data_IF_873777975165
#
_entry.id   IF_873777975165
#
_cell.length_a   1.000
_cell.length_b   1.000
_cell.length_c   1.000
_cell.angle_alpha   90.00
_cell.angle_beta   90.00
_cell.angle_gamma   90.00
#
_symmetry.space_group_name_H-M   'P 1'
#
loop_
_entity.id
_entity.type
_entity.pdbx_description
1 polymer ?
#
# COMPACT_ATOMS: atom_id res chain seq x y z
N UNK A 1 -29.96 -10.28 20.02
CA UNK A 1 -29.91 -9.36 19.45
C UNK A 1 -30.97 -8.94 20.31
N UNK A 2 -30.52 -8.12 21.28
CA UNK A 2 -31.69 -7.40 22.70
C UNK A 2 -32.11 -6.25 21.73
N UNK A 3 -33.36 -5.85 21.61
CA UNK A 3 -33.87 -4.72 21.95
C UNK A 3 -34.47 -4.25 23.14
N UNK A 4 -34.47 -3.28 23.20
CA UNK A 4 -34.65 -2.34 24.45
C UNK A 4 -35.88 -1.40 24.44
N UNK A 5 -36.87 -1.72 24.66
CA UNK A 5 -37.92 -0.86 24.15
C UNK A 5 -38.12 0.51 24.37
N UNK A 6 -38.33 1.75 23.65
CA UNK A 6 -38.23 2.82 24.03
C UNK A 6 -39.28 3.90 23.05
N UNK A 7 -40.16 4.50 23.33
CA UNK A 7 -40.94 5.33 22.23
C UNK A 7 -40.71 5.88 20.95
N UNK A 8 -41.76 5.53 20.18
CA UNK A 8 -41.48 5.91 18.65
C UNK A 8 -41.40 7.61 18.10
N UNK A 9 -41.43 8.58 18.76
CA UNK A 9 -40.94 9.80 18.70
C UNK A 9 -40.22 10.64 19.21
N UNK A 10 -39.02 10.30 18.77
CA UNK A 10 -37.45 11.01 18.45
C UNK A 10 -37.44 11.72 17.14
N UNK A 11 -37.60 12.88 16.55
CA UNK A 11 -37.05 13.36 15.19
C UNK A 11 -36.20 13.14 14.81
N UNK A 12 -35.87 12.89 13.19
CA UNK A 12 -34.93 12.31 12.19
C UNK A 12 -34.42 13.58 12.18
N UNK A 13 -32.78 13.57 11.84
CA UNK A 13 -32.16 14.30 11.25
C UNK A 13 -32.52 14.76 9.74
N UNK A 14 -31.70 15.75 9.57
CA UNK A 14 -32.16 15.99 7.84
C UNK A 14 -30.89 15.19 6.80
N UNK A 15 -30.59 14.19 7.38
CA UNK A 15 -29.17 13.26 6.92
C UNK A 15 -29.79 11.75 7.01
N UNK A 16 -31.28 11.91 7.43
CA UNK A 16 -31.69 10.51 7.48
C UNK A 16 -31.28 9.66 9.08
N UNK A 17 -30.27 9.96 9.02
CA UNK A 17 -29.85 9.19 10.29
C UNK A 17 -30.18 9.67 12.11
N UNK A 18 -30.80 7.76 12.42
CA UNK A 18 -31.33 7.85 13.77
C UNK A 18 -30.54 8.62 14.82
N UNK A 19 -30.78 8.79 16.25
CA UNK A 19 -29.67 9.34 16.95
C UNK A 19 -29.58 7.31 17.58
N UNK A 20 -29.88 6.89 17.01
CA UNK A 20 -29.79 5.21 17.98
C UNK A 20 -28.09 4.91 16.95
N UNK A 21 -28.15 5.03 16.33
CA UNK A 21 -26.90 4.96 15.21
C UNK A 21 -25.93 5.31 15.82
N UNK A 22 -25.50 6.16 16.37
CA UNK A 22 -24.31 7.13 17.12
C UNK A 22 -24.54 6.58 18.20
N UNK A 23 -25.66 6.26 18.97
CA UNK A 23 -25.14 4.99 20.55
C UNK A 23 -25.11 3.62 20.35
N UNK A 24 -25.51 3.11 18.92
CA UNK A 24 -24.91 2.02 17.90
C UNK A 24 -23.43 1.69 18.45
N UNK A 25 -22.67 2.81 18.08
CA UNK A 25 -21.15 2.39 17.53
C UNK A 25 -20.68 3.22 18.96
N UNK A 26 -21.17 4.27 19.79
CA UNK A 26 -20.96 4.30 21.28
C UNK A 26 -21.13 3.37 22.11
N UNK A 27 -21.91 2.76 22.16
CA UNK A 27 -22.45 1.46 23.21
C UNK A 27 -21.39 0.22 22.74
N UNK A 28 -20.62 0.43 21.45
CA UNK A 28 -19.48 -0.87 21.05
C UNK A 28 -18.05 -0.45 22.41
N UNK A 29 -18.10 1.06 22.20
CA UNK A 29 -17.00 1.59 23.03
C UNK A 29 -17.14 1.49 24.43
N UNK A 30 -18.62 1.26 24.77
CA UNK A 30 -18.71 1.48 26.53
C UNK A 30 -19.06 -0.25 26.44
N UNK A 31 -19.25 -1.10 25.65
CA UNK A 31 -19.53 -2.17 26.16
C UNK A 31 -18.59 -3.63 25.89
N UNK A 32 -17.30 -2.87 25.75
CA UNK A 32 -15.77 -3.86 26.56
C UNK A 32 -15.19 -4.58 25.50
N UNK A 33 -15.44 -4.52 24.36
CA UNK A 33 -14.96 -5.33 23.25
C UNK A 33 -13.73 -4.46 22.80
N UNK A 34 -12.78 -5.15 23.30
CA UNK A 34 -11.67 -4.23 22.62
C UNK A 34 -11.69 -4.83 21.11
N UNK A 35 -10.19 -3.94 20.00
CA UNK A 35 -10.34 -4.51 19.22
C UNK A 35 -9.85 -5.60 18.93
N UNK A 36 -8.93 -5.88 19.47
CA UNK A 36 -8.66 -7.43 19.36
C UNK A 36 -9.62 -8.68 19.81
N UNK A 37 -10.98 -8.33 20.68
CA UNK A 37 -11.80 -9.17 20.47
C UNK A 37 -12.85 -9.15 19.35
N UNK A 38 -12.77 -8.22 18.78
CA UNK A 38 -13.88 -8.24 17.48
C UNK A 38 -13.04 -8.63 16.52
N UNK A 39 -11.42 -8.72 16.38
CA UNK A 39 -10.78 -9.27 15.75
C UNK A 39 -11.02 -11.08 15.48
N UNK A 40 -10.81 -11.00 17.06
CA UNK A 40 -10.63 -12.65 17.33
C UNK A 40 -12.48 -12.68 17.12
N UNK A 41 -13.49 -12.80 17.16
CA UNK A 41 -14.42 -12.66 16.91
C UNK A 41 -14.87 -13.03 15.39
N UNK A 42 -14.30 -11.70 14.31
CA UNK A 42 -14.45 -12.42 13.36
C UNK A 42 -13.41 -13.49 12.59
N UNK A 43 -12.38 -14.04 13.26
CA UNK A 43 -11.74 -15.24 13.28
C UNK A 43 -12.38 -16.18 12.90
N UNK A 44 -13.13 -15.91 14.25
CA UNK A 44 -13.84 -17.18 14.54
C UNK A 44 -15.66 -17.67 13.95
N UNK A 45 -15.96 -16.49 13.04
CA UNK A 45 -16.94 -16.31 12.60
C UNK A 45 -17.03 -17.06 11.32
N UNK A 46 -18.04 -17.81 10.85
CA UNK A 46 -18.38 -18.74 9.95
C UNK A 46 -17.80 -17.62 8.30
N UNK A 47 -16.97 -17.83 7.28
CA UNK A 47 -16.54 -17.44 6.51
C UNK A 47 -17.64 -17.22 5.64
N UNK A 48 -18.20 -16.46 5.47
CA UNK A 48 -19.33 -16.58 4.51
C UNK A 48 -18.86 -16.16 3.20
N UNK A 49 -18.14 -16.87 2.40
CA UNK A 49 -17.25 -16.89 0.88
C UNK A 49 -18.53 -16.16 0.07
N UNK A 50 -18.28 -15.43 0.54
CA UNK A 50 -18.74 -14.28 -1.24
C UNK A 50 -17.98 -15.05 -2.40
N UNK A 51 -18.45 -15.83 -3.33
CA UNK A 51 -17.33 -16.57 -4.61
C UNK A 51 -16.67 -14.72 -5.05
N UNK A 52 -15.31 -14.85 -4.90
CA UNK A 52 -14.93 -13.99 -5.31
C UNK A 52 -13.02 -13.29 -4.25
N UNK A 53 -14.00 -13.42 -2.57
CA UNK A 53 -12.44 -12.71 -2.07
C UNK A 53 -11.76 -13.40 -2.15
N UNK A 54 -10.64 -13.12 -1.16
CA UNK A 54 -9.02 -13.52 -1.02
C UNK A 54 -8.82 -14.66 -0.26
N UNK A 55 -10.42 -14.83 0.60
CA UNK A 55 -9.69 -15.50 2.00
C UNK A 55 -9.17 -15.46 2.55
N UNK A 56 -7.79 -14.10 2.76
CA UNK A 56 -7.15 -13.48 3.92
C UNK A 56 -7.51 -12.07 3.70
N UNK A 57 -6.82 -11.41 4.80
CA UNK A 57 -6.91 -9.94 4.53
C UNK A 57 -5.45 -9.56 4.18
N UNK A 58 -5.48 -8.23 2.86
CA UNK A 58 -4.24 -7.98 2.97
C UNK A 58 -4.30 -6.40 2.85
N UNK A 59 -3.03 -5.91 2.53
CA UNK A 59 -2.67 -4.16 3.09
C UNK A 59 -1.46 -3.92 1.64
N UNK A 60 -2.08 -3.15 0.67
CA UNK A 60 -1.30 -2.05 -0.24
C UNK A 60 -0.94 -0.68 0.68
N UNK A 61 0.18 -0.83 0.93
CA UNK A 61 1.19 0.55 1.75
C UNK A 61 1.74 1.56 0.49
N UNK A 62 1.24 2.70 0.15
CA UNK A 62 1.63 3.29 -1.02
C UNK A 62 2.06 4.05 -0.17
N UNK A 63 3.83 4.45 0.29
CA UNK A 63 5.02 5.89 0.55
C UNK A 63 5.08 6.72 -0.03
N UNK A 64 4.66 8.00 -0.17
CA UNK A 64 4.84 9.06 -0.82
C UNK A 64 5.89 9.89 -0.14
N UNK A 65 7.12 9.69 -0.51
CA UNK A 65 8.12 10.22 -0.11
C UNK A 65 8.37 11.54 -0.18
N UNK A 66 8.73 12.36 1.38
CA UNK A 66 8.55 13.94 1.03
C UNK A 66 7.39 14.61 1.40
N UNK A 67 6.40 13.72 1.89
CA UNK A 67 5.09 14.54 2.41
C UNK A 67 4.11 15.41 1.16
N UNK A 68 3.68 14.28 0.28
CA UNK A 68 2.15 15.11 -0.20
C UNK A 68 1.87 16.16 0.17
N UNK A 69 1.52 17.50 -0.60
CA UNK A 69 1.14 18.71 -0.16
C UNK A 69 -0.81 18.38 -0.25
N UNK A 70 -0.96 18.11 1.13
CA UNK A 70 -2.37 17.71 1.26
C UNK A 70 -3.55 19.09 0.99
N UNK A 71 -2.80 19.97 0.86
CA UNK A 71 -3.51 21.73 0.71
C UNK A 71 -3.13 22.01 -0.85
N UNK A 72 -3.04 21.08 -1.23
CA UNK A 72 -3.05 20.51 -3.08
C UNK A 72 -3.84 19.70 -3.47
N UNK A 73 -4.20 18.94 -2.96
CA UNK A 73 -5.08 17.77 -3.06
C UNK A 73 -6.16 18.04 -2.46
N UNK A 74 -6.12 17.38 -1.24
CA UNK A 74 -7.46 16.99 -0.57
C UNK A 74 -8.17 18.25 0.42
N UNK A 75 -7.42 19.35 0.59
CA UNK A 75 -8.06 19.97 1.88
C UNK A 75 -7.69 21.65 1.24
N UNK A 76 -7.91 21.73 0.02
CA UNK A 76 -7.61 23.28 -0.82
C UNK A 76 -7.84 24.44 0.33
N UNK A 77 -8.09 24.83 1.48
CA UNK A 77 -7.98 25.67 2.38
C UNK A 77 -8.38 27.06 1.09
N UNK A 78 -9.78 26.93 1.11
CA UNK A 78 -10.24 28.07 -0.12
C UNK A 78 -10.34 29.24 0.86
N UNK A 79 -11.06 29.04 2.19
CA UNK A 79 -11.01 30.33 3.13
C UNK A 79 -9.42 30.82 3.70
N UNK A 80 -8.20 30.57 3.37
CA UNK A 80 -7.09 30.59 3.69
C UNK A 80 -6.79 31.92 2.97
N UNK A 81 -6.06 32.90 3.23
CA UNK A 81 -5.74 33.91 2.30
C UNK A 81 -5.20 33.39 1.49
N UNK A 82 -4.64 34.39 0.25
CA UNK A 82 -4.40 34.20 -0.80
C UNK A 82 -2.47 33.65 -0.58
N UNK A 83 -1.93 34.18 0.28
CA UNK A 83 -0.85 33.61 0.00
C UNK A 83 -0.22 32.68 1.51
N UNK A 84 -1.95 31.82 1.53
CA UNK A 84 -1.34 30.67 2.07
C UNK A 84 -2.08 29.40 1.39
N UNK A 85 -3.16 29.77 0.86
CA UNK A 85 -3.56 28.65 -0.21
C UNK A 85 -3.12 28.52 -1.66
N UNK A 86 -3.44 27.43 -1.72
CA UNK A 86 -2.66 26.80 -3.55
C UNK A 86 -3.33 27.50 -4.23
N UNK A 87 -2.97 27.38 -5.47
CA UNK A 87 -3.50 28.03 -6.76
C UNK A 87 -4.64 27.57 -7.28
N UNK A 88 -5.08 26.12 -7.07
CA UNK A 88 -5.70 25.19 -7.62
C UNK A 88 -7.16 25.64 -7.11
N UNK A 89 -8.28 24.81 -8.19
CA UNK A 89 -9.62 25.11 -7.57
C UNK A 89 -10.23 23.81 -7.30
N UNK A 90 -11.36 23.46 -6.07
CA UNK A 90 -11.84 22.52 -5.85
C UNK A 90 -12.55 21.78 -6.57
N UNK A 91 -12.92 20.71 -7.18
CA UNK A 91 -14.18 20.28 -7.74
C UNK A 91 -14.84 18.88 -6.56
N UNK A 92 -16.17 18.82 -7.10
CA UNK A 92 -16.94 18.33 -6.64
C UNK A 92 -16.86 16.89 -6.90
N UNK A 93 -16.58 15.93 -5.68
CA UNK A 93 -16.91 14.86 -6.25
C UNK A 93 -17.87 14.08 -5.85
N UNK A 94 -17.86 12.27 -6.01
CA UNK A 94 -19.08 11.96 -6.42
C UNK A 94 -19.66 11.88 -5.00
N UNK A 95 -19.34 12.04 -3.60
CA UNK A 95 -20.23 12.25 -2.63
C UNK A 95 -20.31 13.74 -2.41
N UNK A 96 -21.71 14.21 -1.75
CA UNK A 96 -21.80 15.64 -1.71
C UNK A 96 -21.26 15.99 -0.67
N UNK A 97 -20.58 17.23 -0.70
CA UNK A 97 -20.24 17.78 0.52
C UNK A 97 -18.34 17.73 0.54
N UNK A 98 -18.12 16.58 -0.26
CA UNK A 98 -16.15 16.54 -0.29
C UNK A 98 -16.33 17.18 -1.73
N UNK A 99 -14.87 18.03 -1.30
CA UNK A 99 -14.16 18.68 -2.55
C UNK A 99 -12.83 18.35 -2.67
N UNK A 100 -12.38 18.07 -3.61
CA UNK A 100 -10.74 17.63 -4.07
C UNK A 100 -10.15 18.63 -5.01
N UNK A 101 -8.79 18.63 -5.29
CA UNK A 101 -8.22 19.39 -6.14
C UNK A 101 -8.78 19.02 -7.50
N UNK A 102 -8.89 20.12 -8.37
CA UNK A 102 -9.00 19.81 -9.61
C UNK A 102 -8.20 18.97 -10.83
N UNK A 103 -6.67 18.77 -10.19
CA UNK A 103 -6.08 17.76 -10.68
C UNK A 103 -6.29 16.66 -10.39
N UNK A 104 -7.34 16.01 -9.55
CA UNK A 104 -7.28 14.71 -8.75
C UNK A 104 -8.75 13.62 -9.75
N UNK A 105 -9.46 14.56 -11.14
CA UNK A 105 -10.95 14.35 -11.18
C UNK A 105 -10.96 12.52 -11.13
N UNK A 106 -10.41 11.82 -11.60
CA UNK A 106 -10.49 9.99 -11.34
C UNK A 106 -11.02 9.61 -9.36
N UNK A 107 -10.03 10.57 -8.78
CA UNK A 107 -10.09 10.45 -7.44
C UNK A 107 -11.27 10.79 -6.97
N UNK A 108 -11.73 11.86 -7.59
CA UNK A 108 -13.16 12.34 -7.40
C UNK A 108 -14.46 11.49 -7.59
N UNK A 109 -14.14 11.20 -8.74
CA UNK A 109 -15.31 10.06 -9.56
C UNK A 109 -15.71 8.83 -8.71
N UNK A 110 -14.52 8.18 -7.86
CA UNK A 110 -14.18 7.66 -6.66
C UNK A 110 -14.31 7.31 -5.31
N UNK A 111 -14.81 8.43 -5.45
CA UNK A 111 -15.02 8.96 -3.90
C UNK A 111 -15.47 9.02 -2.63
N UNK A 112 -16.40 7.54 -3.27
CA UNK A 112 -17.57 6.70 -2.39
C UNK A 112 -16.85 5.80 -2.29
N UNK A 113 -15.48 5.12 -2.53
CA UNK A 113 -14.65 3.99 -2.12
C UNK A 113 -13.58 4.56 -1.57
N UNK A 114 -13.77 6.23 -1.18
CA UNK A 114 -12.22 6.33 -0.92
C UNK A 114 -12.54 7.42 0.48
N UNK A 115 -11.56 7.84 1.45
CA UNK A 115 -11.61 8.68 2.82
C UNK A 115 -10.28 9.09 2.80
N UNK A 116 -10.29 10.48 2.92
CA UNK A 116 -9.06 11.64 3.57
C UNK A 116 -9.17 11.55 4.72
N UNK A 117 -8.46 11.30 4.89
CA UNK A 117 -7.97 11.41 6.93
C UNK A 117 -6.78 12.66 6.74
N UNK A 118 -7.93 13.50 7.65
CA UNK A 118 -7.33 15.00 7.80
C UNK A 118 -6.96 14.95 9.21
N UNK A 119 -7.16 13.61 10.03
CA UNK A 119 -7.39 13.70 11.89
C UNK A 119 -5.33 13.44 12.26
N UNK A 120 -4.84 12.96 11.38
CA UNK A 120 -3.16 12.34 12.13
C UNK A 120 -2.76 13.62 12.41
N UNK A 121 -2.12 13.35 13.71
CA UNK A 121 -1.37 14.52 14.61
C UNK A 121 -0.36 13.46 15.30
N UNK A 122 1.17 14.36 15.53
CA UNK A 122 1.83 13.23 15.99
C UNK A 122 3.41 12.84 14.87
N UNK A 123 2.92 13.34 13.71
CA UNK A 123 4.11 13.50 12.75
C UNK A 123 5.37 14.07 12.56
N UNK A 124 6.34 13.60 12.69
CA UNK A 124 7.46 14.61 12.47
C UNK A 124 8.16 15.14 11.47
N UNK A 125 8.57 16.12 11.36
CA UNK A 125 9.49 16.84 10.19
C UNK A 125 10.87 16.44 10.12
N UNK A 126 10.64 15.04 9.67
CA UNK A 126 11.49 14.24 8.91
C UNK A 126 11.18 13.38 7.78
N UNK A 127 12.32 13.79 6.02
CA UNK A 127 12.39 12.79 5.28
C UNK A 127 12.48 11.20 5.29
N UNK A 128 11.56 10.70 6.24
CA UNK A 128 12.50 9.34 6.69
C UNK A 128 10.79 8.42 6.31
N UNK A 129 10.97 6.80 5.90
CA UNK A 129 9.86 5.80 5.73
C UNK A 129 9.29 5.32 6.97
N UNK A 130 10.24 5.79 7.98
CA UNK A 130 9.90 4.69 9.19
C UNK A 130 8.87 4.91 9.69
N UNK A 131 7.76 6.27 9.78
CA UNK A 131 6.87 6.39 10.30
C UNK A 131 5.74 5.60 9.73
N UNK A 132 5.74 5.67 8.37
CA UNK A 132 4.80 5.50 7.43
C UNK A 132 4.72 4.16 7.35
N UNK A 133 5.81 3.06 7.82
CA UNK A 133 5.72 1.57 7.48
C UNK A 133 5.51 1.19 8.45
N UNK A 134 5.94 1.62 10.17
CA UNK A 134 5.99 0.58 11.12
C UNK A 134 4.80 1.98 12.09
N UNK A 135 4.27 2.87 11.56
CA UNK A 135 3.40 3.75 13.04
C UNK A 135 4.02 4.10 13.78
N UNK A 136 5.75 4.05 13.88
CA UNK A 136 6.22 4.70 15.29
C UNK A 136 6.93 5.74 14.46
N UNK A 137 7.55 6.38 15.85
CA UNK A 137 8.66 7.38 15.23
C UNK A 137 9.95 6.90 15.55
N UNK A 138 11.66 7.18 14.91
CA UNK A 138 12.53 6.68 15.38
C UNK A 138 13.00 7.37 16.30
N UNK A 139 12.44 6.94 17.15
CA UNK A 139 12.96 7.29 18.45
C UNK A 139 12.44 6.08 19.50
N UNK A 140 13.83 6.44 20.42
CA UNK A 140 14.03 4.80 21.25
C UNK A 140 13.71 3.59 21.06
N UNK A 141 14.16 3.24 20.44
CA UNK A 141 14.04 1.70 19.37
C UNK A 141 14.38 0.77 20.61
N UNK A 142 13.74 -0.22 20.45
CA UNK A 142 14.23 -1.60 21.03
C UNK A 142 15.64 -2.05 20.00
N UNK A 143 16.18 -2.95 20.69
CA UNK A 143 17.46 -3.31 20.21
C UNK A 143 17.15 -4.10 18.76
N UNK A 144 17.53 -3.92 18.37
CA UNK A 144 16.70 -4.85 16.40
C UNK A 144 15.82 -3.70 15.85
N UNK A 145 15.72 -2.92 16.17
CA UNK A 145 14.79 -1.72 16.15
C UNK A 145 13.24 -2.31 15.37
N UNK A 146 12.07 -1.57 15.46
CA UNK A 146 10.78 -1.58 15.29
C UNK A 146 10.52 -2.13 13.93
N UNK A 147 10.12 -3.41 13.84
CA UNK A 147 9.68 -4.19 12.69
C UNK A 147 8.63 -3.27 12.04
N UNK A 148 8.49 -3.04 10.55
CA UNK A 148 7.50 -2.82 9.59
C UNK A 148 6.42 -3.56 9.71
N UNK A 149 4.99 -2.88 8.91
CA UNK A 149 4.18 -3.43 9.43
C UNK A 149 4.06 -4.77 8.52
N UNK A 150 4.14 -5.11 7.70
CA UNK A 150 4.85 -6.17 6.33
C UNK A 150 5.51 -7.66 7.27
N UNK A 151 6.54 -6.97 8.20
CA UNK A 151 7.51 -8.22 9.00
C UNK A 151 6.48 -8.38 10.28
N UNK A 152 5.69 -7.49 10.78
CA UNK A 152 4.29 -7.97 11.59
C UNK A 152 3.57 -8.86 11.29
N UNK A 153 3.04 -8.74 9.87
CA UNK A 153 1.99 -9.72 9.01
C UNK A 153 2.63 -11.23 8.84
N UNK A 154 4.27 -10.73 8.64
CA UNK A 154 4.73 -11.81 8.17
C UNK A 154 4.44 -12.88 9.73
N UNK A 155 5.29 -12.21 10.61
CA UNK A 155 5.50 -13.00 12.25
C UNK A 155 3.91 -13.58 12.28
N UNK A 156 2.80 -12.58 12.61
CA UNK A 156 1.69 -12.92 12.77
C UNK A 156 0.84 -13.87 12.21
N UNK A 157 0.92 -13.52 11.00
CA UNK A 157 -0.14 -14.00 10.31
C UNK A 157 0.74 -15.42 8.71
N UNK A 158 1.84 -15.35 8.73
CA UNK A 158 3.13 -16.21 7.71
C UNK A 158 2.16 -15.90 6.62
N UNK A 159 2.40 -17.02 5.76
CA UNK A 159 2.60 -17.20 4.11
C UNK A 159 0.69 -17.48 4.12
N UNK A 160 0.24 -17.12 2.94
CA UNK A 160 -1.23 -17.80 2.85
C UNK A 160 -1.41 -19.22 1.86
N UNK A 161 0.10 -19.43 1.42
CA UNK A 161 0.21 -20.70 0.47
C UNK A 161 1.95 -21.26 0.66
N UNK A 162 2.05 -21.94 0.12
CA UNK A 162 3.54 -22.42 -0.18
C UNK A 162 4.25 -21.66 -1.27
N UNK A 163 5.42 -20.77 -1.26
CA UNK A 163 6.20 -19.66 -1.95
C UNK A 163 5.25 -19.03 -2.20
N UNK A 164 4.39 -18.39 -1.33
CA UNK A 164 3.73 -17.06 -1.86
C UNK A 164 4.64 -16.31 -0.18
N UNK A 165 5.27 -15.41 -0.63
CA UNK A 165 6.10 -14.53 0.77
C UNK A 165 4.99 -13.62 1.05
N UNK A 166 4.96 -13.38 2.32
CA UNK A 166 3.78 -12.58 3.34
C UNK A 166 3.41 -11.58 2.97
N UNK A 167 5.30 -10.67 2.73
CA UNK A 167 5.63 -9.47 2.69
C UNK A 167 6.31 -8.85 1.31
N UNK A 168 6.08 -8.44 0.65
CA UNK A 168 6.94 -7.99 -0.34
C UNK A 168 6.86 -6.48 -0.25
N UNK A 169 8.00 -6.15 -0.66
CA UNK A 169 7.96 -4.10 -0.91
C UNK A 169 8.69 -4.50 -2.76
N UNK A 170 8.10 -3.45 -3.10
CA UNK A 170 8.25 -3.00 -4.28
C UNK A 170 9.25 -2.14 -4.65
N UNK A 171 9.42 -1.06 -3.73
CA UNK A 171 10.43 0.10 -3.76
C UNK A 171 11.73 -0.08 -4.20
N UNK A 172 12.34 0.53 -5.24
CA UNK A 172 13.49 0.36 -5.76
C UNK A 172 14.27 1.60 -4.79
N UNK A 173 15.35 1.56 -4.64
CA UNK A 173 16.60 2.38 -3.85
C UNK A 173 16.65 3.19 -4.83
N UNK A 174 16.21 4.24 -3.57
CA UNK A 174 15.76 5.53 -3.79
C UNK A 174 17.27 6.13 -3.10
N UNK A 175 17.87 7.30 -3.88
CA UNK A 175 18.86 7.84 -3.13
C UNK A 175 19.24 8.56 -1.97
N UNK A 176 18.09 9.21 -0.85
CA UNK A 176 17.90 9.69 0.23
C UNK A 176 17.70 8.46 1.01
N UNK A 177 18.88 8.01 1.64
CA UNK A 177 18.85 6.90 2.78
C UNK A 177 17.93 6.66 3.32
N UNK A 178 17.12 7.34 4.25
CA UNK A 178 16.02 7.21 4.97
C UNK A 178 14.67 7.38 4.75
N UNK A 179 14.82 7.37 3.00
CA UNK A 179 13.30 6.81 2.59
C UNK A 179 12.95 5.38 2.05
N UNK A 180 14.69 4.60 1.92
CA UNK A 180 14.81 3.22 1.68
C UNK A 180 14.21 2.52 2.41
N UNK A 181 13.35 1.65 2.83
CA UNK A 181 12.61 1.07 3.62
C UNK A 181 12.94 -1.06 3.28
N UNK A 182 11.79 -1.44 4.01
CA UNK A 182 11.73 -3.13 4.02
C UNK A 182 12.90 -3.78 4.95
N UNK A 183 12.94 -3.55 6.24
CA UNK A 183 13.84 -4.19 7.21
C UNK A 183 13.05 -4.69 8.42
N UNK A 184 12.97 -5.67 8.59
CA UNK A 184 12.75 -6.96 9.27
C UNK A 184 12.30 -6.55 10.65
N UNK A 185 13.48 -5.48 11.44
CA UNK A 185 13.34 -4.90 12.55
C UNK A 185 14.06 -6.08 14.08
N UNK A 186 13.45 -6.24 15.00
CA UNK A 186 13.68 -7.29 15.78
C UNK A 186 12.98 -8.73 15.11
N UNK A 187 11.94 -8.40 14.49
CA UNK A 187 11.58 -10.10 14.38
C UNK A 187 12.64 -10.79 13.14
N UNK A 188 13.85 -10.27 12.66
CA UNK A 188 14.59 -10.65 11.80
C UNK A 188 14.19 -11.48 10.84
N UNK A 189 15.28 -12.04 10.12
CA UNK A 189 15.80 -11.84 8.54
C UNK A 189 14.51 -12.99 8.35
N UNK A 190 13.65 -13.48 9.07
CA UNK A 190 12.66 -14.93 8.50
C UNK A 190 11.51 -13.66 8.09
N UNK A 191 11.09 -12.52 8.68
CA UNK A 191 10.18 -12.13 8.18
C UNK A 191 10.65 -10.53 7.32
N UNK A 192 12.03 -10.56 6.98
CA UNK A 192 12.10 -9.50 5.70
C UNK A 192 11.38 -9.53 4.97
N UNK A 193 11.06 -8.60 3.85
CA UNK A 193 10.21 -8.53 2.72
C UNK A 193 11.10 -9.01 1.83
N UNK A 194 10.60 -9.96 0.61
CA UNK A 194 10.95 -10.51 -0.33
C UNK A 194 11.00 -8.84 -1.64
N UNK A 195 12.11 -8.52 -1.96
CA UNK A 195 12.15 -7.26 -2.78
C UNK A 195 12.77 -7.52 -3.72
N UNK A 196 12.06 -7.30 -5.37
CA UNK A 196 11.92 -7.34 -6.56
C UNK A 196 13.14 -6.71 -6.84
N UNK A 197 12.74 -5.53 -6.30
CA UNK A 197 13.02 -4.04 -6.85
C UNK A 197 14.31 -3.69 -6.10
N UNK A 198 15.19 -4.04 -5.68
CA UNK A 198 16.85 -3.54 -4.57
C UNK A 198 17.35 -4.30 -5.03
N UNK A 199 18.47 -3.45 -5.63
CA UNK A 199 19.55 -3.25 -6.52
C UNK A 199 20.64 -4.58 -5.76
N UNK A 200 20.36 -5.58 -5.20
CA UNK A 200 21.00 -6.89 -4.29
C UNK A 200 22.29 -6.78 -5.02
N UNK A 201 23.37 -6.00 -5.49
CA UNK A 201 24.91 -5.99 -5.18
C UNK A 201 25.54 -7.22 -4.65
N UNK A 202 24.92 -7.71 -3.50
CA UNK A 202 26.21 -8.42 -2.45
C UNK A 202 25.64 -10.10 -2.09
N UNK A 203 23.73 -10.01 -2.03
CA UNK A 203 23.35 -11.60 -2.09
C UNK A 203 23.32 -12.31 -3.61
N UNK A 204 22.93 -11.90 -4.44
CA UNK A 204 22.54 -12.10 -6.00
C UNK A 204 23.99 -12.76 -6.67
N UNK A 205 25.10 -12.10 -5.58
CA UNK A 205 26.24 -12.73 -6.48
C UNK A 205 26.86 -13.54 -6.94
N UNK A 206 26.36 -14.98 -5.93
CA UNK A 206 25.69 -16.27 -6.27
C UNK A 206 25.75 -17.20 -7.31
N UNK A 207 24.51 -16.29 -8.23
CA UNK A 207 23.97 -17.31 -9.14
C UNK A 207 23.90 -16.74 -10.92
N UNK A 208 25.05 -15.26 -11.07
CA UNK A 208 25.53 -14.92 -12.60
C UNK A 208 24.71 -14.53 -13.37
N UNK A 209 23.53 -13.53 -12.47
CA UNK A 209 22.66 -12.37 -12.76
C UNK A 209 23.22 -11.32 -12.42
N UNK A 210 23.90 -10.33 -13.74
CA UNK A 210 24.34 -9.04 -13.55
C UNK A 210 23.41 -8.04 -14.24
N UNK A 211 23.70 -7.12 -13.62
CA UNK A 211 22.87 -5.65 -13.58
C UNK A 211 22.38 -4.59 -14.93
N UNK A 212 22.84 -5.56 -15.73
CA UNK A 212 21.94 -5.07 -16.75
C UNK A 212 21.34 -5.22 -17.65
N UNK A 213 20.64 -6.68 -16.32
CA UNK A 213 19.40 -7.18 -16.86
C UNK A 213 18.02 -6.64 -16.35
N UNK A 214 18.26 -5.81 -15.49
CA UNK A 214 17.06 -4.89 -14.44
C UNK A 214 16.17 -4.02 -15.50
N UNK A 215 16.18 -3.60 -16.88
CA UNK A 215 15.68 -2.87 -17.93
C UNK A 215 14.60 -3.84 -18.35
N UNK A 216 15.15 -4.96 -18.38
CA UNK A 216 14.41 -6.30 -19.29
C UNK A 216 13.65 -7.27 -18.30
N UNK A 217 12.37 -7.01 -17.73
CA UNK A 217 11.72 -8.16 -16.72
C UNK A 217 11.53 -9.14 -17.56
N UNK A 218 11.56 -9.43 -18.78
CA UNK A 218 11.30 -10.84 -19.84
C UNK A 218 12.78 -11.26 -19.61
N UNK A 219 14.05 -11.21 -18.97
CA UNK A 219 15.21 -11.32 -18.39
C UNK A 219 14.83 -11.92 -17.39
N UNK A 220 14.73 -11.40 -16.05
CA UNK A 220 13.87 -11.74 -14.77
C UNK A 220 13.55 -13.16 -14.95
N UNK A 221 12.74 -13.28 -15.59
CA UNK A 221 11.20 -14.07 -15.43
C UNK A 221 12.09 -15.42 -16.12
N UNK A 222 12.85 -15.27 -16.82
CA UNK A 222 13.68 -16.22 -17.89
C UNK A 222 14.95 -16.66 -16.79
N UNK A 223 15.08 -15.95 -16.06
CA UNK A 223 16.09 -16.46 -15.09
C UNK A 223 15.74 -17.16 -14.03
N UNK A 224 14.48 -17.17 -14.10
CA UNK A 224 13.77 -17.31 -12.33
C UNK A 224 13.48 -18.91 -13.13
N UNK A 225 12.82 -19.03 -14.38
CA UNK A 225 12.33 -20.24 -15.57
C UNK A 225 13.46 -21.21 -15.45
N UNK A 226 14.80 -20.75 -15.75
CA UNK A 226 15.86 -21.57 -15.48
C UNK A 226 16.45 -22.10 -14.41
N UNK A 227 16.17 -21.26 -13.50
CA UNK A 227 16.59 -21.68 -12.32
C UNK A 227 15.62 -22.21 -11.63
N UNK A 228 14.95 -22.56 -11.43
CA UNK A 228 13.58 -23.23 -11.30
C UNK A 228 13.94 -25.31 -11.79
N UNK A 229 14.17 -24.66 -13.26
CA UNK A 229 14.26 -26.24 -13.47
C UNK A 229 15.46 -26.98 -12.90
N UNK A 230 16.57 -26.08 -12.78
CA UNK A 230 18.11 -26.70 -12.50
C UNK A 230 17.70 -27.35 -10.76
N UNK A 231 16.82 -26.36 -9.83
CA UNK A 231 16.42 -27.29 -8.93
C UNK A 231 15.64 -28.47 -8.76
N UNK A 232 14.83 -28.25 -9.42
CA UNK A 232 13.80 -29.08 -10.03
C UNK A 232 14.32 -30.58 -10.06
N UNK A 233 15.39 -30.88 -11.30
CA UNK A 233 16.58 -31.62 -11.39
C UNK A 233 17.42 -32.23 -10.44
N UNK A 234 17.65 -31.30 -9.01
CA UNK A 234 18.73 -32.15 -8.29
C UNK A 234 17.64 -32.01 -6.76
N UNK A 235 18.03 -32.93 -6.44
CA UNK A 235 17.37 -33.74 -4.93
C UNK A 235 17.91 -32.95 -3.74
N UNK A 236 18.30 -31.56 -4.40
CA UNK A 236 18.60 -31.15 -2.98
C UNK A 236 18.37 -30.32 -1.74
N UNK A 237 17.04 -30.58 -1.63
CA UNK A 237 15.53 -29.53 -0.66
C UNK A 237 15.82 -30.12 0.22
N UNK A 238 16.81 -31.36 1.22
CA UNK A 238 16.36 -32.17 2.17
C UNK A 238 17.74 -31.54 3.42
N UNK A 239 18.42 -31.06 2.91
CA UNK A 239 19.35 -30.41 3.57
C UNK A 239 19.28 -29.17 4.11
N UNK A 240 18.38 -28.18 3.42
CA UNK A 240 18.25 -26.94 3.44
C UNK A 240 17.58 -26.08 5.20
N UNK A 241 18.47 -25.44 5.42
CA UNK A 241 17.44 -24.86 6.66
C UNK A 241 16.14 -23.81 6.25
N UNK A 242 15.32 -23.80 7.35
CA UNK A 242 14.04 -23.62 7.12
C UNK A 242 14.17 -22.05 5.73
N UNK A 243 15.20 -20.95 6.37
CA UNK A 243 15.03 -19.84 5.31
C UNK A 243 15.18 -19.89 3.97
N UNK A 244 16.58 -20.30 4.00
CA UNK A 244 16.99 -21.39 2.24
C UNK A 244 15.93 -21.67 2.05
N UNK A 245 14.95 -23.07 2.56
CA UNK A 245 13.78 -23.51 2.18
C UNK A 245 12.62 -22.40 1.66
N UNK A 246 12.52 -21.69 2.05
CA UNK A 246 11.48 -20.34 1.87
C UNK A 246 12.08 -19.81 0.94
N UNK A 247 12.99 -19.46 0.69
CA UNK A 247 14.07 -18.55 -0.19
C UNK A 247 13.48 -19.39 -1.77
N UNK A 248 14.05 -20.52 -1.37
CA UNK A 248 13.93 -21.81 -2.53
C UNK A 248 12.43 -21.53 -3.07
N UNK A 249 11.73 -21.99 -2.29
CA UNK A 249 10.00 -21.90 -2.30
C UNK A 249 9.44 -20.60 -3.65
N UNK A 250 9.82 -19.49 -2.55
CA UNK A 250 9.66 -18.23 -3.02
C UNK A 250 10.12 -18.06 -4.79
N UNK A 251 11.38 -18.19 -5.28
CA UNK A 251 12.32 -18.48 -6.10
C UNK A 251 11.56 -19.00 -7.13
N UNK A 252 10.88 -20.37 -6.72
CA UNK A 252 10.46 -21.54 -7.53
C UNK A 252 8.66 -21.53 -7.99
N UNK A 253 8.05 -20.36 -6.82
CA UNK A 253 7.14 -20.35 -6.94
C UNK A 253 6.47 -19.98 -8.07
N UNK A 254 5.57 -21.01 -8.98
CA UNK A 254 4.88 -20.32 -10.40
C UNK A 254 4.19 -19.02 -10.20
N UNK A 255 3.31 -19.30 -8.96
CA UNK A 255 2.17 -18.17 -8.42
C UNK A 255 2.71 -16.85 -8.19
N UNK A 256 3.78 -16.63 -7.86
CA UNK A 256 4.86 -15.28 -7.69
C UNK A 256 5.00 -14.76 -8.88
N UNK A 257 5.66 -15.57 -9.75
CA UNK A 257 6.60 -15.31 -11.09
C UNK A 257 5.25 -14.85 -12.31
N UNK A 258 4.41 -15.67 -11.90
CA UNK A 258 2.89 -15.11 -12.37
C UNK A 258 2.88 -13.95 -11.87
N UNK A 259 2.69 -13.40 -10.77
CA UNK A 259 2.25 -12.47 -10.08
C UNK A 259 3.20 -11.39 -10.58
N UNK A 260 4.22 -10.89 -10.78
CA UNK A 260 5.43 -10.16 -10.88
C UNK A 260 5.31 -9.69 -12.92
N UNK A 261 4.78 -10.86 -13.37
CA UNK A 261 4.72 -10.73 -14.74
C UNK A 261 3.58 -10.18 -15.26
N UNK A 262 3.57 -8.52 -15.25
CA UNK A 262 2.61 -7.89 -16.23
C UNK A 262 2.66 -7.98 -17.28
N UNK A 263 2.63 -8.86 -18.37
CA UNK A 263 2.86 -9.02 -19.29
C UNK A 263 1.75 -10.12 -19.88
N UNK A 264 1.10 -10.86 -18.85
CA UNK A 264 0.36 -11.19 -18.36
C UNK A 264 -0.74 -10.90 -18.45
N UNK A 265 -1.30 -9.71 -18.00
CA UNK A 265 -2.48 -8.77 -18.03
C UNK A 265 -2.96 -8.08 -19.01
N UNK A 266 -3.98 -8.58 -19.10
CA UNK A 266 -4.84 -7.66 -20.29
C UNK A 266 -3.98 -6.16 -20.72
N UNK A 267 -3.69 -6.02 -21.91
CA UNK A 267 -3.13 -4.50 -22.51
C UNK A 267 -4.25 -3.42 -22.04
N UNK A 268 -5.44 -3.72 -21.94
CA UNK A 268 -6.61 -2.67 -21.71
C UNK A 268 -5.98 -2.43 -20.17
N UNK A 269 -6.23 -3.02 -19.40
CA UNK A 269 -6.11 -3.13 -17.97
C UNK A 269 -4.67 -2.19 -17.49
N UNK A 270 -4.02 -3.02 -18.18
CA UNK A 270 -2.54 -1.71 -18.62
C UNK A 270 -2.54 -0.80 -18.76
N UNK A 271 -3.20 -0.38 -19.75
CA UNK A 271 -3.11 0.80 -20.35
C UNK A 271 -4.09 1.68 -19.56
N UNK A 272 -5.36 1.29 -18.65
CA UNK A 272 -5.63 2.15 -17.67
C UNK A 272 -5.04 2.84 -16.28
N UNK A 273 -3.97 2.26 -15.41
CA UNK A 273 -3.11 2.47 -15.17
C UNK A 273 -2.20 3.20 -15.54
N UNK A 274 -1.64 3.56 -17.20
CA UNK A 274 -0.46 4.28 -17.62
C UNK A 274 0.58 3.57 -16.87
N UNK A 275 1.66 4.36 -17.86
CA UNK A 275 3.09 4.13 -17.82
C UNK A 275 4.30 4.73 -16.64
N UNK A 276 3.53 5.99 -15.90
CA UNK A 276 4.43 7.15 -15.87
C UNK A 276 5.60 6.98 -16.33
N UNK A 277 6.78 6.88 -15.64
CA UNK A 277 8.05 7.49 -15.82
C UNK A 277 8.85 6.20 -14.69
N UNK A 278 9.80 5.76 -15.32
CA UNK A 278 10.73 5.21 -14.93
C UNK A 278 12.02 5.74 -14.56
N UNK A 279 12.32 7.02 -14.47
CA UNK A 279 13.30 7.70 -14.04
C UNK A 279 13.19 8.28 -12.69
N UNK A 280 14.13 8.25 -11.70
CA UNK A 280 13.85 8.56 -10.62
C UNK A 280 13.46 10.01 -10.34
N UNK A 281 12.57 10.54 -9.44
CA UNK A 281 12.10 12.08 -9.46
C UNK A 281 13.12 12.48 -8.21
N UNK A 282 13.71 12.96 -8.23
CA UNK A 282 14.93 14.12 -7.68
C UNK A 282 15.51 13.46 -6.90
N UNK A 283 15.42 12.73 -4.89
CA UNK A 283 16.08 11.69 -4.51
C UNK A 283 15.06 10.95 -4.09
N UNK A 284 13.80 10.94 -4.96
CA UNK A 284 12.72 9.89 -4.20
C UNK A 284 12.48 8.88 -5.63
N UNK A 285 11.75 7.98 -5.33
CA UNK A 285 11.09 7.08 -5.81
C UNK A 285 10.71 7.96 -7.62
N UNK A 286 11.02 6.51 -8.91
CA UNK A 286 9.63 7.33 -9.82
C UNK A 286 8.62 6.90 -9.77
N UNK A 287 7.52 7.82 -10.78
CA UNK A 287 6.65 7.63 -11.05
C UNK A 287 5.70 6.30 -11.70
N UNK A 288 6.42 5.58 -11.44
CA UNK A 288 5.79 3.86 -11.91
C UNK A 288 4.49 3.45 -11.72
N UNK A 289 3.57 3.62 -12.27
CA UNK A 289 2.16 3.70 -12.55
C UNK A 289 1.87 2.43 -12.15
N UNK A 290 2.56 1.53 -13.23
CA UNK A 290 2.27 0.16 -13.15
C UNK A 290 2.90 -0.73 -12.00
N UNK A 291 3.91 0.23 -10.74
CA UNK A 291 3.44 -0.98 -9.03
C UNK A 291 2.01 -0.86 -8.70
N UNK A 292 0.82 0.19 -8.97
CA UNK A 292 -0.05 -0.46 -8.49
C UNK A 292 -0.89 -1.39 -8.99
N UNK A 293 -0.93 -1.89 -10.26
CA UNK A 293 -1.13 -3.14 -11.00
C UNK A 293 -0.15 -3.91 -10.40
N UNK A 294 0.94 -4.12 -10.46
CA UNK A 294 1.64 -5.37 -9.67
C UNK A 294 1.00 -5.48 -8.31
N UNK A 295 1.13 -4.13 -6.98
CA UNK A 295 0.41 -5.02 -6.03
C UNK A 295 -0.60 -5.37 -5.70
N UNK A 296 -1.91 -5.07 -6.87
CA UNK A 296 -2.86 -5.68 -6.83
C UNK A 296 -2.57 -7.01 -7.79
N UNK A 297 -2.07 -7.16 -7.86
CA UNK A 297 -1.71 -8.91 -8.50
C UNK A 297 -0.85 -9.65 -7.38
N UNK A 298 -0.15 -9.11 -6.77
CA UNK A 298 0.36 -9.60 -5.75
C UNK A 298 -0.20 -10.27 -4.48
N UNK A 299 -1.01 -8.82 -4.42
CA UNK A 299 -2.37 -10.01 -3.24
C UNK A 299 -3.74 -10.52 -3.54
N UNK A 300 -3.88 -10.30 -5.09
CA UNK A 300 -4.65 -11.50 -5.51
C UNK A 300 -4.00 -12.54 -5.13
N UNK A 301 -2.61 -12.62 -5.77
CA UNK A 301 -1.59 -13.97 -5.69
C UNK A 301 -1.66 -14.33 -4.44
N UNK A 302 -1.58 -14.13 -3.10
CA UNK A 302 -1.93 -14.21 -1.82
C UNK A 302 -0.85 -13.38 -1.05
N UNK A 303 0.04 -12.69 -1.39
CA UNK A 303 0.51 -11.47 -0.68
C UNK A 303 0.02 -10.60 0.35
N UNK A 304 -0.06 -10.63 1.69
CA UNK A 304 -0.59 -10.44 2.43
C UNK A 304 -0.73 -8.73 2.86
N UNK A 305 1.04 -8.20 2.82
CA UNK A 305 1.49 -6.76 2.38
C UNK A 305 2.36 -6.56 1.04
N UNK A 306 1.69 -5.54 0.65
CA UNK A 306 2.69 -5.00 -0.52
C UNK A 306 2.83 -3.76 0.14
N UNK A 307 4.44 -2.88 -0.03
CA UNK A 307 4.51 -1.95 0.06
C UNK A 307 4.88 -1.42 -1.31
N UNK A 308 4.77 0.04 -1.74
CA UNK A 308 5.56 0.68 -2.87
C UNK A 308 5.98 2.51 -2.11
N UNK A 309 6.88 2.68 -3.18
CA UNK A 309 7.19 3.68 -2.95
C UNK A 309 6.66 4.86 -4.06
N UNK A 310 6.15 5.70 -4.14
CA UNK A 310 5.67 6.75 -5.18
C UNK A 310 6.32 8.13 -5.50
N UNK A 311 6.79 8.02 -6.56
CA UNK A 311 7.09 9.83 -6.84
C UNK A 311 8.01 10.61 -6.19
N UNK A 312 8.10 11.69 -5.83
CA UNK A 312 9.09 12.26 -5.25
C UNK A 312 7.99 13.51 -4.67
N UNK A 313 8.06 13.92 -3.78
CA UNK A 313 7.03 14.96 -3.04
C UNK A 313 7.84 16.19 -2.20
N UNK A 314 8.38 15.95 -2.13
CA UNK A 314 9.99 17.02 -1.21
C UNK A 314 10.26 17.62 -2.01
N UNK A 315 9.22 18.66 -2.18
CA UNK A 315 9.32 20.04 -2.91
C UNK A 315 9.79 21.40 -2.24
N UNK A 316 11.14 21.76 -2.54
CA UNK A 316 11.40 22.90 -1.79
C UNK A 316 11.14 24.18 -2.44
N UNK A 317 10.44 24.27 -4.01
CA UNK A 317 10.16 25.16 -4.80
C UNK A 317 9.32 24.83 -5.83
N UNK A 318 8.92 25.49 -7.14
CA UNK A 318 8.15 25.48 -7.73
C UNK A 318 6.77 24.49 -7.53
N UNK A 319 6.33 24.24 -6.67
CA UNK A 319 5.63 23.71 -5.92
C UNK A 319 4.40 23.06 -6.62
N UNK A 320 3.76 24.32 -7.46
CA UNK A 320 2.49 23.90 -8.27
C UNK A 320 2.81 23.19 -9.62
N UNK A 321 3.57 23.55 -10.36
CA UNK A 321 4.41 22.66 -11.29
C UNK A 321 4.61 21.53 -11.04
N UNK A 322 5.20 20.88 -9.84
CA UNK A 322 5.28 19.86 -9.55
C UNK A 322 3.91 19.37 -9.53
N UNK A 323 3.17 19.65 -8.90
CA UNK A 323 1.68 19.14 -8.57
C UNK A 323 0.83 19.08 -10.01
N UNK A 324 0.91 19.90 -10.81
CA UNK A 324 0.57 19.60 -12.40
C UNK A 324 0.99 18.51 -12.86
N UNK A 325 2.34 18.05 -12.94
CA UNK A 325 3.04 16.66 -13.24
C UNK A 325 2.35 15.61 -12.58
N UNK A 326 2.56 15.48 -11.06
CA UNK A 326 2.40 14.49 -10.12
C UNK A 326 1.15 14.15 -9.89
N UNK A 327 0.23 14.96 -9.48
CA UNK A 327 -1.10 14.85 -9.53
C UNK A 327 -1.98 13.48 -10.70
N UNK A 328 -1.61 14.15 -11.62
CA UNK A 328 -2.39 13.54 -12.58
C UNK A 328 -2.09 12.01 -12.93
N UNK A 329 -0.35 11.58 -12.66
CA UNK A 329 0.00 10.44 -12.55
C UNK A 329 -0.54 9.52 -11.59
N UNK A 330 -0.82 10.33 -10.35
CA UNK A 330 -1.46 9.86 -9.14
C UNK A 330 -2.82 9.16 -9.07
N UNK A 331 -3.15 10.30 -9.53
CA UNK A 331 -4.96 10.21 -10.00
C UNK A 331 -5.54 9.01 -10.46
N UNK A 332 -4.59 9.05 -11.99
CA UNK A 332 -4.59 7.83 -12.87
C UNK A 332 -4.62 6.55 -12.14
N UNK A 333 -3.46 6.34 -11.49
CA UNK A 333 -2.72 5.15 -11.08
C UNK A 333 -3.76 4.58 -9.82
N UNK A 334 -4.06 5.74 -8.95
CA UNK A 334 -4.60 5.31 -7.78
C UNK A 334 -6.38 4.86 -8.05
N UNK A 335 -7.15 5.76 -9.00
CA UNK A 335 -8.40 5.28 -9.09
C UNK A 335 -8.29 4.19 -9.58
N UNK A 336 -7.52 3.61 -10.78
CA UNK A 336 -7.29 2.53 -11.16
C UNK A 336 -7.20 1.16 -10.48
N UNK A 337 -6.59 1.35 -9.48
CA UNK A 337 -6.07 0.22 -8.57
C UNK A 337 -7.68 0.24 -7.66
N UNK A 338 -8.08 1.18 -7.14
CA UNK A 338 -9.58 1.32 -6.48
C UNK A 338 -10.46 0.61 -7.63
N UNK A 339 -10.62 1.16 -8.22
CA UNK A 339 -11.41 0.49 -9.73
C UNK A 339 -11.43 -1.01 -9.67
N UNK A 340 -10.34 -1.53 -10.08
CA UNK A 340 -9.55 -2.95 -9.96
C UNK A 340 -10.25 -3.88 -8.85
N UNK A 341 -10.08 -3.08 -7.63
CA UNK A 341 -10.42 -3.92 -6.28
C UNK A 341 -11.45 -4.16 -6.27
N UNK A 342 -12.93 -3.09 -6.48
CA UNK A 342 -13.77 -3.36 -6.50
C UNK A 342 -14.34 -4.35 -7.71
N UNK A 343 -14.34 -4.30 -8.55
CA UNK A 343 -15.11 -4.73 -9.86
C UNK A 343 -14.15 -6.14 -9.93
N UNK A 344 -13.14 -6.89 -9.09
CA UNK A 344 -12.79 -8.36 -8.64
C UNK A 344 -13.64 -8.33 -7.34
N UNK A 345 -14.50 -7.44 -6.56
CA UNK A 345 -14.83 -7.88 -5.28
C UNK A 345 -13.63 -8.12 -4.34
N UNK A 346 -12.65 -7.58 -4.30
CA UNK A 346 -11.14 -7.92 -3.23
C UNK A 346 -11.44 -6.52 -2.33
N UNK A 347 -12.45 -5.32 -2.60
CA UNK A 347 -12.54 -4.70 -1.87
C UNK A 347 -12.87 -4.18 -0.24
N UNK A 348 -14.02 -5.39 0.36
CA UNK A 348 -13.67 -5.93 1.18
C UNK A 348 -12.21 -6.66 1.96
N UNK A 349 -11.46 -6.80 1.40
CA UNK A 349 -11.00 -7.49 2.02
C UNK A 349 -8.93 -7.14 1.65
N UNK A 350 -9.16 -6.49 0.75
CA UNK A 350 -7.54 -5.40 0.89
C UNK A 350 -7.73 -3.95 1.15
N UNK A 351 -7.05 -3.31 2.09
CA UNK A 351 -6.98 -1.91 2.61
C UNK A 351 -5.83 -1.22 1.87
N UNK A 352 -6.22 -0.25 0.84
CA UNK A 352 -5.33 0.41 0.25
C UNK A 352 -4.93 1.51 1.46
N UNK A 353 -3.29 2.04 1.71
CA UNK A 353 -3.30 2.80 2.19
C UNK A 353 -2.21 4.23 2.08
N UNK A 354 -2.66 5.32 1.04
CA UNK A 354 -1.56 5.87 0.05
C UNK A 354 -1.60 7.63 1.24
N UNK A 355 0.11 7.85 1.49
CA UNK A 355 0.51 8.77 2.30
C UNK A 355 1.99 9.15 2.32
N UNK A 356 2.37 9.96 3.09
CA UNK A 356 3.64 10.48 3.29
C UNK A 356 3.76 10.78 4.84
N UNK A 357 5.05 11.48 5.30
CA UNK A 357 5.65 11.75 6.59
C UNK A 357 4.88 12.55 7.57
N UNK A 358 4.39 13.71 6.32
CA UNK A 358 3.96 14.49 7.04
C UNK A 358 3.74 15.78 6.09
N UNK A 359 2.63 16.50 6.30
CA UNK A 359 1.65 17.59 5.61
C UNK A 359 2.66 19.14 5.50
N UNK A 360 2.56 19.72 4.81
CA UNK A 360 2.71 20.59 4.30
C UNK A 360 2.42 22.10 4.70
N UNK A 361 2.94 22.81 5.43
CA UNK A 361 2.84 24.45 5.40
C UNK A 361 2.98 25.32 4.13
N UNK A 362 2.10 25.74 4.06
CA UNK A 362 2.19 26.94 3.28
C UNK A 362 3.55 28.28 3.65
N UNK A 363 4.35 28.34 4.21
CA UNK A 363 4.96 28.86 4.28
C UNK A 363 5.80 28.47 4.99
#
# INVERSE_FOLDING_TARGET
>A
MLKFLGNQTGGRFCDGISRRSFLQIGGLAMGGLSMNQILAAEQKAPKATKSGGLGHKAVIMIYMPGGPPHQDMYDLKMEAPREIRGEFNPIKTKVPGIEVCELLPRLAGNMDKLIPIRSIVGAKDRHESFQCLTGRLNERQPAGRWPEMGSALSETQGSTSPGMPPFVALSPRMQHRPYNNGKPGFLGGAHAPFKPMDDGKDDLKLNGISLDQFNDRGKLLRGFDQFRRDVDNSKTMEGLDAFTQQAYGILTSSQLSTALDLDQEDPKVRARYGKGTGKHQGDGAPRLNEQFLLARRLVEAGVRCVTLSYSFWDWHGSNFKHARTNLPDFDRAMASLVEDLHDRGLNEDVTVIAWGEFGRTPR
#
